data_IF_728239947660
#
_entry.id   IF_728239947660
#
_cell.length_a   1.000
_cell.length_b   1.000
_cell.length_c   1.000
_cell.angle_alpha   90.00
_cell.angle_beta   90.00
_cell.angle_gamma   90.00
#
_symmetry.space_group_name_H-M   'P 1'
#
loop_
_entity.id
_entity.type
_entity.pdbx_description
1 polymer ?
#
# COMPACT_ATOMS: atom_id res chain seq x y z
N UNK A 1 -4.55 -0.66 13.70
CA UNK A 1 -4.02 0.64 13.99
C UNK A 1 -2.78 1.16 12.77
N UNK A 2 -2.54 0.36 11.87
CA UNK A 2 -1.54 0.63 10.91
C UNK A 2 -2.56 1.12 9.24
N UNK A 3 -3.41 -0.03 9.16
CA UNK A 3 -4.70 0.14 8.14
C UNK A 3 -5.38 1.33 8.00
N UNK A 4 -5.72 1.61 9.34
CA UNK A 4 -6.91 2.73 9.36
C UNK A 4 -5.91 4.19 9.47
N UNK A 5 -4.57 3.89 10.25
CA UNK A 5 -4.16 5.31 9.53
C UNK A 5 -3.59 5.58 8.54
N UNK A 6 -3.11 4.94 7.70
CA UNK A 6 -2.96 4.66 6.15
C UNK A 6 -4.22 5.40 5.38
N UNK A 7 -5.86 4.64 6.10
CA UNK A 7 -6.81 5.49 4.93
C UNK A 7 -7.01 6.52 5.65
N UNK A 8 -6.87 7.20 7.03
CA UNK A 8 -6.85 8.43 7.23
C UNK A 8 -6.28 9.59 6.95
N UNK A 9 -5.01 9.00 7.03
CA UNK A 9 -3.83 9.97 6.66
C UNK A 9 -4.61 10.52 4.82
N UNK A 10 -4.75 9.69 3.77
CA UNK A 10 -5.28 10.12 2.95
C UNK A 10 -6.67 10.70 2.85
N UNK A 11 -7.47 10.33 3.83
CA UNK A 11 -8.80 10.90 3.51
C UNK A 11 -9.13 12.08 4.26
N UNK A 12 -7.91 12.92 5.26
CA UNK A 12 -8.20 13.88 5.57
C UNK A 12 -7.48 14.96 4.69
N UNK A 13 -6.95 14.52 3.64
CA UNK A 13 -6.33 15.47 2.48
C UNK A 13 -7.51 15.64 1.65
N UNK A 14 -8.37 15.00 1.68
CA UNK A 14 -9.32 15.45 0.43
C UNK A 14 -10.85 16.28 0.77
N UNK A 15 -10.55 16.54 2.23
CA UNK A 15 -11.94 16.98 2.59
C UNK A 15 -11.74 18.82 2.50
N UNK A 16 -10.26 19.35 2.59
CA UNK A 16 -10.19 20.84 2.49
C UNK A 16 -10.02 21.57 1.68
N UNK A 17 -10.39 21.40 -0.09
CA UNK A 17 -11.22 22.70 -0.26
C UNK A 17 -11.65 22.54 -1.88
N UNK A 18 -13.10 21.85 -1.20
CA UNK A 18 -14.49 22.07 -1.82
C UNK A 18 -15.02 23.65 -2.17
N UNK A 19 -15.39 23.65 -3.57
CA UNK A 19 -15.82 24.99 -3.66
C UNK A 19 -14.40 26.48 -3.77
N UNK A 20 -14.66 26.33 -4.83
CA UNK A 20 -15.62 27.89 -6.05
C UNK A 20 -14.60 27.36 -7.83
N UNK A 21 -15.94 26.92 -8.74
CA UNK A 21 -15.33 27.30 -9.97
C UNK A 21 -14.86 26.73 -11.21
N UNK A 22 -15.75 25.32 -11.40
CA UNK A 22 -14.67 24.20 -12.29
C UNK A 22 -14.97 24.67 -13.72
N UNK A 23 -15.58 26.15 -14.34
CA UNK A 23 -16.42 26.18 -15.49
C UNK A 23 -15.74 27.61 -16.22
N UNK A 24 -14.55 27.69 -16.25
CA UNK A 24 -13.56 28.51 -17.08
C UNK A 24 -11.92 28.17 -16.73
N UNK A 25 -11.14 27.06 -16.47
CA UNK A 25 -10.02 26.93 -16.20
C UNK A 25 -8.97 26.66 -17.73
N UNK A 26 -8.12 27.41 -17.53
CA UNK A 26 -6.89 27.41 -18.76
C UNK A 26 -6.64 25.94 -18.34
N UNK A 27 -5.98 25.14 -19.83
CA UNK A 27 -5.60 23.58 -19.49
C UNK A 27 -4.72 23.47 -18.70
N UNK A 28 -3.76 24.14 -18.33
CA UNK A 28 -2.51 23.77 -17.59
C UNK A 28 -3.21 23.91 -16.17
N UNK A 29 -3.97 24.72 -15.90
CA UNK A 29 -4.91 24.93 -14.36
C UNK A 29 -6.13 23.29 -13.97
N UNK A 30 -6.66 22.36 -15.28
CA UNK A 30 -7.23 21.72 -15.33
C UNK A 30 -6.73 20.71 -15.10
N UNK A 31 -5.70 20.73 -16.03
CA UNK A 31 -4.49 19.34 -15.44
C UNK A 31 -3.99 18.74 -13.75
N UNK A 32 -3.51 20.32 -13.47
CA UNK A 32 -3.08 20.35 -11.50
C UNK A 32 -4.52 20.42 -11.33
N UNK A 33 -5.81 20.62 -11.06
CA UNK A 33 -6.44 19.91 -10.52
C UNK A 33 -7.36 18.68 -10.76
N UNK A 34 -7.09 18.28 -12.09
CA UNK A 34 -7.35 16.70 -12.14
C UNK A 34 -5.89 15.94 -11.66
N UNK A 35 -4.70 16.38 -11.65
CA UNK A 35 -3.82 15.45 -10.84
C UNK A 35 -4.38 15.38 -9.13
N UNK A 36 -4.83 16.59 -8.37
CA UNK A 36 -4.71 16.91 -7.35
C UNK A 36 -6.47 15.69 -6.66
N UNK A 37 -7.21 16.07 -7.75
CA UNK A 37 -8.27 15.21 -7.38
C UNK A 37 -8.14 13.53 -7.59
N UNK A 38 -7.16 13.47 -8.51
CA UNK A 38 -7.12 11.63 -9.02
C UNK A 38 -5.68 11.72 -8.71
N UNK A 39 -5.05 10.71 -7.82
CA UNK A 39 -4.10 10.21 -7.83
C UNK A 39 -3.51 9.50 -8.85
N UNK A 40 -2.73 10.22 -9.69
CA UNK A 40 -2.35 10.01 -11.19
C UNK A 40 -1.70 8.25 -11.09
N UNK A 41 -2.15 8.23 -12.15
CA UNK A 41 -1.85 6.65 -12.60
C UNK A 41 -0.98 5.77 -11.99
N UNK A 42 -0.07 5.90 -12.24
CA UNK A 42 1.32 5.22 -11.87
C UNK A 42 1.17 5.44 -10.21
N UNK A 43 0.87 6.14 -9.59
CA UNK A 43 0.26 6.28 -8.01
C UNK A 43 -0.33 5.33 -7.69
N UNK A 44 -1.63 5.35 -8.15
CA UNK A 44 -2.87 4.41 -8.02
C UNK A 44 -2.10 2.83 -7.87
N UNK A 45 -1.00 2.76 -9.32
CA UNK A 45 -0.46 1.39 -9.60
C UNK A 45 0.45 1.02 -8.09
N UNK A 46 1.11 2.36 -7.54
CA UNK A 46 2.71 1.70 -6.54
C UNK A 46 1.23 1.58 -5.14
N UNK A 47 0.44 2.37 -5.62
CA UNK A 47 -0.62 1.94 -3.80
C UNK A 47 -0.93 0.67 -3.72
N UNK A 48 -1.73 0.53 -4.95
CA UNK A 48 -1.91 -1.04 -5.31
C UNK A 48 -1.12 -2.09 -4.78
N UNK A 49 -0.01 -1.98 -5.52
CA UNK A 49 1.46 -2.66 -5.56
C UNK A 49 1.58 -2.91 -3.78
N UNK A 50 1.99 -1.79 -3.12
CA UNK A 50 1.99 -1.64 -1.96
C UNK A 50 0.59 -2.90 -0.92
N UNK A 51 -0.21 -2.11 -1.03
CA UNK A 51 -1.99 -2.99 -1.01
C UNK A 51 -1.16 -4.50 -0.91
N UNK A 52 -1.09 -4.85 -2.05
CA UNK A 52 -1.17 -6.60 -2.50
C UNK A 52 0.31 -7.36 -1.80
N UNK A 53 1.09 -6.89 -2.06
CA UNK A 53 2.44 -7.32 -1.08
C UNK A 53 2.20 -7.21 0.97
N UNK A 54 1.39 -6.26 1.56
CA UNK A 54 1.23 -6.33 2.72
C UNK A 54 -0.12 -7.33 2.90
N UNK A 55 -0.89 -7.48 1.92
CA UNK A 55 -1.81 -8.68 1.57
C UNK A 55 -1.42 -9.82 1.73
N UNK A 56 -0.70 -10.14 0.87
CA UNK A 56 0.11 -11.13 0.95
C UNK A 56 1.47 -11.84 2.36
N UNK A 57 2.28 -10.80 2.27
CA UNK A 57 2.76 -11.10 3.65
C UNK A 57 1.98 -11.03 4.98
N UNK A 58 0.99 -10.84 5.54
CA UNK A 58 0.36 -10.52 6.10
C UNK A 58 -0.45 -11.89 6.25
N UNK A 59 -0.93 -12.48 4.73
CA UNK A 59 -1.97 -13.74 5.06
C UNK A 59 -1.24 -15.13 4.73
N UNK A 60 0.36 -15.22 4.30
CA UNK A 60 1.05 -16.29 4.22
C UNK A 60 2.47 -16.27 5.24
N UNK A 61 2.50 -15.31 6.32
CA UNK A 61 3.36 -15.61 7.76
C UNK A 61 3.46 -16.45 8.20
N UNK A 62 2.12 -17.36 8.56
CA UNK A 62 2.18 -18.82 8.88
C UNK A 62 1.91 -19.88 8.05
N UNK A 63 2.02 -19.52 6.93
CA UNK A 63 2.18 -20.18 5.77
C UNK A 63 2.39 -21.55 6.05
N UNK A 64 1.82 -22.96 5.73
CA UNK A 64 2.94 -24.25 6.07
C UNK A 64 2.87 -25.16 3.99
N UNK A 65 1.84 -24.60 3.15
CA UNK A 65 2.05 -24.95 1.85
C UNK A 65 3.04 -24.36 1.20
N UNK A 66 4.30 -24.97 0.21
CA UNK A 66 5.31 -24.57 -0.31
C UNK A 66 5.10 -23.64 -1.37
N UNK A 67 3.78 -23.15 -1.85
CA UNK A 67 3.21 -21.79 -2.64
C UNK A 67 2.99 -20.97 -1.60
N UNK A 68 2.56 -21.17 -0.58
CA UNK A 68 2.40 -19.93 0.18
C UNK A 68 4.07 -19.54 0.93
N UNK A 69 4.46 -19.78 1.23
CA UNK A 69 5.85 -19.77 1.78
C UNK A 69 6.95 -19.07 0.46
N UNK A 70 6.44 -19.69 -0.99
CA UNK A 70 7.35 -19.36 -1.72
C UNK A 70 6.58 -17.50 -2.70
N UNK A 71 5.38 -17.56 -1.95
CA UNK A 71 4.99 -15.95 -2.04
C UNK A 71 5.41 -15.06 -1.09
N UNK A 72 5.39 -16.09 0.19
CA UNK A 72 5.96 -14.91 1.60
C UNK A 72 7.07 -14.52 1.03
N UNK A 73 8.43 -15.25 1.02
CA UNK A 73 9.57 -15.53 0.67
C UNK A 73 9.67 -14.29 0.00
N UNK A 74 9.19 -14.52 -1.57
CA UNK A 74 9.65 -12.75 -2.98
C UNK A 74 8.66 -12.07 -2.21
N UNK A 75 8.08 -11.72 -1.42
CA UNK A 75 7.10 -10.76 -0.73
C UNK A 75 8.28 -10.22 0.08
N UNK A 76 8.52 -10.59 1.43
CA UNK A 76 9.40 -10.39 2.03
C UNK A 76 10.81 -9.77 1.21
N UNK A 77 11.30 -10.11 0.28
CA UNK A 77 12.84 -10.20 -0.42
C UNK A 77 12.60 -8.72 -0.87
N UNK A 78 11.42 -8.83 -1.64
CA UNK A 78 10.70 -7.55 -2.36
C UNK A 78 10.64 -6.17 -1.04
N UNK A 79 10.35 -6.53 0.11
CA UNK A 79 10.22 -5.26 0.97
C UNK A 79 11.52 -5.05 2.08
N UNK A 80 12.48 -5.94 1.98
CA UNK A 80 13.72 -5.82 2.52
C UNK A 80 14.38 -5.62 1.81
N UNK A 81 14.30 -5.56 0.01
CA UNK A 81 15.49 -5.05 -0.63
C UNK A 81 15.68 -3.62 -0.18
N UNK A 82 17.10 -3.36 -0.54
CA UNK A 82 17.64 -2.11 -0.42
C UNK A 82 18.04 -1.37 -2.01
N UNK A 83 17.46 -2.26 -2.74
CA UNK A 83 18.18 -2.06 -4.48
C UNK A 83 16.90 -0.94 -5.01
N UNK A 84 17.43 0.00 -5.49
CA UNK A 84 16.41 1.31 -6.23
C UNK A 84 16.06 1.22 -7.46
N UNK A 85 17.09 0.34 -8.06
CA UNK A 85 17.26 0.44 -9.57
C UNK A 85 15.90 0.22 -10.53
N UNK A 86 15.27 -0.28 -9.88
CA UNK A 86 13.81 -0.87 -10.30
C UNK A 86 12.38 0.42 -9.99
N UNK A 87 12.10 1.11 -10.98
CA UNK A 87 10.72 1.78 -10.91
C UNK A 87 9.82 1.28 -9.84
N UNK A 88 9.64 0.05 -9.52
CA UNK A 88 8.52 -0.45 -8.45
C UNK A 88 9.40 -1.36 -7.49
N UNK A 89 10.62 -0.78 -7.36
CA UNK A 89 11.17 -1.68 -5.96
C UNK A 89 10.39 -0.41 -4.87
N UNK A 90 10.60 -1.00 -3.52
CA UNK A 90 10.07 -0.95 -2.65
C UNK A 90 10.14 0.37 -2.36
N UNK A 91 11.71 0.79 -2.43
CA UNK A 91 11.20 2.41 -2.03
C UNK A 91 11.29 2.87 -2.98
N UNK A 92 11.41 3.00 -4.27
CA UNK A 92 10.35 3.75 -5.42
C UNK A 92 9.39 4.03 -5.03
N UNK A 93 8.70 2.75 -4.63
CA UNK A 93 7.14 3.02 -4.31
C UNK A 93 6.64 3.53 -3.25
N UNK A 94 7.69 3.74 -1.64
CA UNK A 94 7.48 4.37 -0.93
C UNK A 94 7.44 6.08 -1.49
N UNK A 95 8.62 5.85 -1.87
CA UNK A 95 8.74 7.74 -2.43
C UNK A 95 7.67 7.89 -3.24
N UNK A 96 7.62 7.06 -4.31
CA UNK A 96 6.46 7.90 -4.83
C UNK A 96 4.93 8.22 -4.27
N UNK A 97 4.64 7.41 -2.96
CA UNK A 97 3.55 7.69 -1.85
C UNK A 97 3.89 8.82 -1.20
N UNK A 98 4.90 9.00 -0.97
CA UNK A 98 5.61 10.03 -0.24
C UNK A 98 5.41 9.50 1.49
N UNK A 99 5.90 8.06 1.75
CA UNK A 99 6.16 7.52 2.73
C UNK A 99 8.02 7.05 2.94
N UNK A 100 8.32 7.18 4.03
CA UNK A 100 9.05 6.63 4.59
C UNK A 100 9.83 5.01 4.89
N UNK A 101 10.34 4.78 3.68
CA UNK A 101 10.46 2.98 3.58
C UNK A 101 11.39 2.38 4.40
N UNK A 102 11.68 2.89 5.61
CA UNK A 102 12.37 2.62 6.89
C UNK A 102 11.48 2.41 7.93
N UNK A 103 10.31 3.05 7.95
CA UNK A 103 9.13 3.41 9.07
C UNK A 103 8.57 1.94 8.40
N UNK A 104 8.07 1.95 7.15
CA UNK A 104 7.57 0.71 7.47
C UNK A 104 7.57 -0.52 7.28
N UNK A 105 9.11 -0.83 6.95
CA UNK A 105 10.10 -1.82 6.75
C UNK A 105 10.12 -1.99 8.72
N UNK A 106 10.41 -1.19 9.72
CA UNK A 106 10.20 -1.47 10.90
C UNK A 106 9.04 -2.16 11.27
N UNK A 107 7.88 -1.67 11.19
CA UNK A 107 6.79 -1.63 11.27
C UNK A 107 6.31 -3.40 10.87
N UNK A 108 6.93 -3.75 9.62
CA UNK A 108 6.14 -4.92 9.40
C UNK A 108 7.07 -5.82 9.92
N UNK A 109 8.10 -6.01 10.25
CA UNK A 109 9.21 -6.43 11.20
C UNK A 109 8.85 -6.79 12.43
N UNK A 110 8.36 -5.65 13.17
CA UNK A 110 8.15 -5.72 14.59
C UNK A 110 6.59 -6.67 14.32
N UNK A 111 5.81 -6.39 13.51
CA UNK A 111 4.13 -6.85 13.43
C UNK A 111 4.19 -8.43 13.29
N UNK A 112 5.45 -8.73 12.78
CA UNK A 112 5.86 -10.12 12.14
C UNK A 112 6.54 -10.81 13.28
N UNK A 113 7.42 -9.81 14.32
CA UNK A 113 7.77 -10.28 15.38
C UNK A 113 6.10 -10.74 17.13
N UNK A 114 5.72 -9.73 16.46
CA UNK A 114 4.55 -9.92 17.45
C UNK A 114 3.31 -11.04 17.01
N UNK A 115 3.34 -11.32 15.79
CA UNK A 115 2.47 -12.27 15.45
C UNK A 115 3.23 -13.87 15.65
N UNK A 116 4.25 -13.94 15.48
CA UNK A 116 5.17 -15.34 15.96
C UNK A 116 5.17 -15.18 17.17
N UNK A 117 4.87 -14.47 18.25
CA UNK A 117 4.95 -14.64 19.28
C UNK A 117 3.22 -15.05 19.80
N UNK A 118 2.24 -15.32 19.17
CA UNK A 118 1.06 -15.11 19.25
C UNK A 118 0.31 -13.99 19.83
N UNK A 119 0.81 -13.21 20.13
CA UNK A 119 0.12 -12.03 20.99
C UNK A 119 -1.01 -11.29 19.78
N UNK A 120 -0.99 -11.70 18.42
CA UNK A 120 -1.63 -10.82 17.32
C UNK A 120 -2.36 -11.67 16.70
N UNK A 121 -3.63 -11.64 16.14
CA UNK A 121 -4.45 -12.69 15.23
C UNK A 121 -3.94 -11.73 14.01
N UNK A 122 -3.64 -12.68 13.23
CA UNK A 122 -3.87 -12.23 11.29
C UNK A 122 -5.25 -11.33 11.83
N UNK A 123 -5.30 -9.92 11.23
CA UNK A 123 -6.27 -9.27 10.51
C UNK A 123 -7.28 -9.83 9.69
N UNK A 124 -8.19 -9.71 9.69
CA UNK A 124 -9.11 -10.56 8.58
C UNK A 124 -9.49 -9.03 7.36
N UNK A 125 -8.64 -9.39 6.36
CA UNK A 125 -8.75 -8.44 5.33
C UNK A 125 -9.81 -8.53 4.75
N UNK A 126 -10.56 -7.32 4.33
CA UNK A 126 -11.74 -6.93 3.34
C UNK A 126 -11.16 -7.46 2.12
N UNK A 127 -10.34 -7.28 1.60
CA UNK A 127 -9.64 -8.40 0.22
C UNK A 127 -9.91 -9.43 0.14
N UNK A 128 -9.95 -10.11 1.39
CA UNK A 128 -9.87 -11.68 0.76
C UNK A 128 -10.77 -12.14 -0.43
N UNK A 129 -9.99 -12.07 -1.28
CA UNK A 129 -10.88 -12.57 -2.42
C UNK A 129 -11.40 -14.17 -2.36
N UNK A 130 -11.26 -14.66 -1.32
CA UNK A 130 -12.00 -16.03 -1.19
C UNK A 130 -13.17 -15.75 -1.35
N UNK A 131 -13.88 -14.69 -0.79
CA UNK A 131 -15.00 -14.10 -0.98
C UNK A 131 -15.83 -13.51 -2.08
N UNK A 132 -14.92 -13.53 -2.98
CA UNK A 132 -15.24 -12.97 -4.22
C UNK A 132 -14.99 -13.89 -5.36
N UNK A 133 -15.35 -14.71 -5.48
CA UNK A 133 -15.23 -15.43 -6.90
C UNK A 133 -15.44 -14.81 -8.04
N UNK A 134 -14.21 -14.75 -9.30
CA UNK A 134 -14.75 -14.57 -10.17
C UNK A 134 -16.23 -15.11 -10.94
N UNK A 135 -16.66 -14.26 -11.16
CA UNK A 135 -18.18 -14.46 -12.16
C UNK A 135 -17.86 -15.54 -13.29
#
# INVERSE_FOLDING_TARGET
MFEVKMSTVLDDRLMKERSFGLDTLARDQYFDIYRQEHLEPEKKLMLALLEDAVHIYQKYIRARSKKGEELFSKTEDWILGEDSDWLFSFNNVCDGLGLAPDYIRTGILHWKKEVLSGKYEPLKNRFDRSKHPPK
#
